data_IF_475393465028
#
_entry.id   IF_475393465028
#
_cell.length_a   1.000
_cell.length_b   1.000
_cell.length_c   1.000
_cell.angle_alpha   90.00
_cell.angle_beta   90.00
_cell.angle_gamma   90.00
#
_symmetry.space_group_name_H-M   'P 1'
#
loop_
_entity.id
_entity.type
_entity.pdbx_description
1 polymer ?
#
# COMPACT_ATOMS: atom_id res chain seq x y z
N UNK A 1 25.79 -20.81 -6.26
CA UNK A 1 25.27 -21.00 -6.67
C UNK A 1 24.89 -20.07 -5.75
N UNK A 2 24.32 -19.62 -5.87
CA UNK A 2 23.53 -19.01 -5.67
C UNK A 2 22.88 -18.93 -5.81
N UNK A 3 22.34 -19.37 -5.38
CA UNK A 3 21.77 -19.09 -4.46
C UNK A 3 20.75 -17.90 -5.13
N UNK A 4 20.76 -17.93 -5.07
CA UNK A 4 19.84 -16.26 -4.92
C UNK A 4 18.53 -16.27 -4.56
N UNK A 5 18.77 -15.80 -4.28
CA UNK A 5 17.38 -16.11 -3.78
C UNK A 5 16.55 -14.76 -4.25
N UNK A 6 15.87 -15.18 -4.66
CA UNK A 6 14.96 -14.73 -5.51
C UNK A 6 13.78 -14.14 -4.61
N UNK A 7 14.53 -13.11 -4.54
CA UNK A 7 13.02 -11.97 -3.85
C UNK A 7 12.26 -11.82 -4.59
N UNK A 8 10.99 -12.68 -4.35
CA UNK A 8 10.05 -11.96 -4.89
C UNK A 8 9.14 -10.51 -5.30
N UNK A 9 8.69 -10.07 -6.27
CA UNK A 9 8.09 -9.29 -5.95
C UNK A 9 7.05 -9.87 -5.65
N UNK A 10 7.01 -8.41 -4.63
CA UNK A 10 5.44 -8.19 -3.80
C UNK A 10 4.05 -7.55 -4.12
N UNK A 11 3.08 -7.83 -3.81
CA UNK A 11 2.06 -6.80 -3.90
C UNK A 11 1.09 -7.09 -2.76
N UNK A 12 0.97 -5.22 -2.53
CA UNK A 12 0.18 -5.11 -1.23
C UNK A 12 -0.98 -4.76 -1.84
N UNK A 13 -2.31 -4.96 -1.39
CA UNK A 13 -3.55 -4.22 -2.45
C UNK A 13 -4.58 -4.98 -1.59
N UNK A 14 -5.75 -3.73 -1.20
CA UNK A 14 -6.55 -4.21 -0.73
C UNK A 14 -7.92 -2.81 -0.03
N UNK A 15 -8.02 -2.95 0.70
CA UNK A 15 -8.94 -1.49 0.81
C UNK A 15 -8.72 -1.46 2.65
N UNK A 16 -9.23 -0.01 2.89
CA UNK A 16 -9.58 0.31 3.95
C UNK A 16 -10.93 1.07 4.11
N UNK A 17 -11.59 0.73 5.17
CA UNK A 17 -12.88 1.74 5.41
C UNK A 17 -12.87 2.73 6.34
N UNK A 18 -13.30 3.79 5.98
CA UNK A 18 -13.04 5.25 6.81
C UNK A 18 -15.03 5.62 7.10
N UNK A 19 -14.95 7.02 7.74
CA UNK A 19 -16.16 7.41 8.09
C UNK A 19 -16.10 8.67 6.38
N UNK A 20 -17.13 8.64 5.65
CA UNK A 20 -17.70 8.57 4.22
C UNK A 20 -17.26 10.08 3.81
N UNK A 21 -17.93 10.71 5.48
CA UNK A 21 -17.24 12.00 5.29
C UNK A 21 -16.04 12.82 5.22
N UNK A 22 -14.71 11.75 6.31
CA UNK A 22 -14.03 11.94 5.99
C UNK A 22 -12.83 11.44 4.67
N UNK A 23 -13.25 10.35 4.21
CA UNK A 23 -12.87 10.00 3.10
C UNK A 23 -11.87 10.65 2.04
N UNK A 24 -12.32 11.73 1.73
CA UNK A 24 -11.50 12.32 0.76
C UNK A 24 -10.35 12.91 1.50
N UNK A 25 -10.25 13.37 2.83
CA UNK A 25 -9.08 14.36 3.43
C UNK A 25 -8.56 13.17 3.74
N UNK A 26 -8.94 12.15 3.93
CA UNK A 26 -7.74 11.25 4.19
C UNK A 26 -6.97 10.89 3.34
N UNK A 27 -7.22 10.28 2.20
CA UNK A 27 -6.77 10.16 0.82
C UNK A 27 -5.94 11.41 0.20
N UNK A 28 -6.39 12.65 0.75
CA UNK A 28 -5.66 13.70 0.52
C UNK A 28 -4.16 14.39 1.53
N UNK A 29 -4.98 13.45 2.41
CA UNK A 29 -3.32 13.66 3.65
C UNK A 29 -2.22 12.47 3.24
N UNK A 30 -2.72 11.23 2.28
CA UNK A 30 -2.14 10.51 2.11
C UNK A 30 -1.08 10.25 0.81
N UNK A 31 -1.64 11.33 0.40
CA UNK A 31 -0.46 11.96 -0.96
C UNK A 31 0.96 12.51 -0.48
N UNK A 32 1.54 12.53 0.92
CA UNK A 32 2.67 12.40 1.40
C UNK A 32 3.44 11.33 1.32
N UNK A 33 2.52 10.42 2.01
CA UNK A 33 2.72 9.11 1.90
C UNK A 33 3.25 8.17 0.49
N UNK A 34 2.43 8.89 -0.37
CA UNK A 34 2.63 8.29 -1.77
C UNK A 34 3.90 9.06 -2.76
N UNK A 35 4.02 9.95 -2.27
CA UNK A 35 5.46 10.37 -2.28
C UNK A 35 6.15 10.08 -2.19
N UNK A 36 6.96 10.24 -0.72
CA UNK A 36 7.99 9.24 -0.25
C UNK A 36 7.90 7.83 -0.98
N UNK A 37 6.99 7.31 -0.67
CA UNK A 37 6.91 5.48 -1.00
C UNK A 37 7.23 5.17 -2.72
N UNK A 38 6.77 6.55 -3.60
CA UNK A 38 7.34 6.02 -5.23
C UNK A 38 9.10 6.50 -5.36
N UNK A 39 9.34 7.30 -4.07
CA UNK A 39 11.28 7.37 -4.11
C UNK A 39 11.65 6.36 -3.46
N UNK A 40 11.07 5.56 -2.51
CA UNK A 40 11.98 4.83 -1.88
C UNK A 40 12.25 3.54 -2.51
N UNK A 41 13.46 2.48 -1.69
CA UNK A 41 14.35 1.56 -2.58
C UNK A 41 12.98 0.70 -2.86
N UNK A 42 13.28 0.40 -4.27
CA UNK A 42 12.34 -1.11 -3.84
C UNK A 42 11.06 -0.44 -4.23
N UNK A 43 10.32 0.21 -4.29
CA UNK A 43 9.47 0.24 -4.53
C UNK A 43 9.05 0.64 -6.17
N UNK A 44 8.03 -0.19 -6.55
CA UNK A 44 8.03 -0.50 -8.12
C UNK A 44 6.67 0.19 -8.33
N UNK A 45 5.68 0.06 -7.38
CA UNK A 45 4.26 0.97 -7.72
C UNK A 45 3.80 1.07 -6.10
N UNK A 46 2.82 2.58 -5.71
CA UNK A 46 2.43 2.84 -4.74
C UNK A 46 1.08 3.88 -5.01
N UNK A 47 0.15 3.26 -4.66
CA UNK A 47 -1.37 4.06 -5.13
C UNK A 47 -2.28 3.67 -3.98
N UNK A 48 -2.58 5.13 -3.51
CA UNK A 48 -3.81 4.97 -2.74
C UNK A 48 -4.95 6.04 -3.27
N UNK A 49 -6.03 5.52 -3.46
CA UNK A 49 -7.12 6.09 -4.27
C UNK A 49 -8.41 5.43 -3.24
N UNK A 50 -9.40 6.75 -3.70
CA UNK A 50 -11.06 7.14 -3.55
C UNK A 50 -11.47 5.54 -4.56
N UNK A 51 -12.42 4.70 -3.70
CA UNK A 51 -13.20 3.90 -4.19
C UNK A 51 -14.41 4.89 -5.09
N UNK A 52 -14.05 4.18 -6.52
CA UNK A 52 -15.60 4.94 -7.46
C UNK A 52 -16.78 4.62 -7.36
N UNK A 53 -17.25 3.92 -6.27
CA UNK A 53 -18.32 3.20 -6.10
C UNK A 53 -18.81 3.67 -4.25
N UNK A 54 -17.94 3.22 -3.61
CA UNK A 54 -18.24 3.66 -1.97
C UNK A 54 -17.54 4.34 -1.55
N UNK A 55 -18.47 5.35 -1.42
CA UNK A 55 -17.86 6.55 -0.45
C UNK A 55 -16.84 6.42 0.84
N UNK A 56 -17.16 5.08 1.59
CA UNK A 56 -16.46 5.12 2.63
C UNK A 56 -14.95 4.24 2.52
N UNK A 57 -14.75 3.71 1.18
CA UNK A 57 -13.95 2.88 0.57
C UNK A 57 -12.53 3.39 0.17
N UNK A 58 -11.33 3.20 0.63
CA UNK A 58 -9.84 3.74 -0.12
C UNK A 58 -9.44 2.60 -0.39
N UNK A 59 -8.90 2.61 -1.93
CA UNK A 59 -7.97 1.55 -2.50
C UNK A 59 -6.59 1.50 -2.09
N UNK A 60 -6.13 0.61 -1.71
CA UNK A 60 -4.63 0.62 -1.90
C UNK A 60 -3.77 -0.85 -2.38
N UNK A 61 -2.96 0.09 -3.17
CA UNK A 61 -2.00 -0.76 -4.38
C UNK A 61 -0.61 -0.71 -4.12
N UNK A 62 0.26 -1.45 -3.70
CA UNK A 62 1.82 -1.32 -3.88
C UNK A 62 2.37 -2.50 -4.44
N UNK A 63 2.88 -2.13 -4.74
CA UNK A 63 4.38 -3.10 -5.67
C UNK A 63 5.62 -2.89 -5.47
N UNK A 64 6.12 -4.00 -4.21
CA UNK A 64 7.61 -3.86 -4.40
C UNK A 64 8.86 -4.95 -4.48
N UNK A 65 9.81 -4.42 -4.96
CA UNK A 65 10.56 -5.48 -5.48
C UNK A 65 11.16 -7.06 -4.69
N UNK A 66 11.17 -6.34 -3.35
CA UNK A 66 11.44 -7.62 -2.18
C UNK A 66 10.52 -7.15 -0.70
N UNK A 67 10.63 -7.69 -0.06
CA UNK A 67 9.86 -7.57 1.37
C UNK A 67 10.88 -7.12 2.35
N UNK A 68 12.67 -6.71 2.44
CA UNK A 68 13.13 -6.35 2.90
C UNK A 68 12.81 -4.78 3.03
N UNK A 69 12.72 -4.01 1.09
CA UNK A 69 12.38 -2.76 1.43
C UNK A 69 11.05 -2.32 1.64
N UNK A 70 10.15 -3.39 1.07
CA UNK A 70 8.69 -3.06 2.04
C UNK A 70 9.10 -2.75 3.60
N UNK A 71 9.63 -3.73 4.33
CA UNK A 71 9.51 -3.32 5.58
C UNK A 71 10.29 -1.95 6.02
N UNK A 72 11.05 -1.70 5.36
CA UNK A 72 12.34 -0.77 5.59
C UNK A 72 10.95 0.34 5.50
N UNK A 73 10.39 0.72 4.62
CA UNK A 73 9.55 1.48 4.09
C UNK A 73 8.56 2.05 5.36
N UNK A 74 7.89 0.59 6.59
CA UNK A 74 6.70 0.75 6.98
C UNK A 74 7.27 0.79 8.55
N UNK A 75 9.08 0.69 8.35
CA UNK A 75 9.18 0.48 10.26
C UNK A 75 8.97 2.17 10.51
N UNK A 76 8.44 3.27 10.15
CA UNK A 76 7.39 4.36 11.38
C UNK A 76 6.04 3.99 11.53
N UNK A 77 5.54 2.87 9.92
CA UNK A 77 4.04 2.97 10.26
C UNK A 77 3.23 4.04 10.32
N UNK A 78 1.99 4.47 9.87
CA UNK A 78 0.76 5.05 10.07
C UNK A 78 0.50 6.04 11.04
N UNK A 79 0.53 7.75 11.27
CA UNK A 79 0.43 7.96 12.34
C UNK A 79 -0.86 7.35 13.27
N UNK A 80 -0.66 7.49 14.48
CA UNK A 80 -1.71 7.42 15.59
C UNK A 80 -3.20 7.54 15.34
N UNK A 81 -3.60 9.24 14.36
CA UNK A 81 -4.67 9.85 14.05
C UNK A 81 -5.06 9.30 12.48
N UNK A 82 -4.23 8.93 11.57
CA UNK A 82 -4.88 8.27 10.62
C UNK A 82 -4.93 6.46 10.82
N UNK A 83 -4.45 5.67 12.19
CA UNK A 83 -4.87 4.93 12.50
C UNK A 83 -6.03 4.86 12.78
N UNK A 84 -6.52 5.79 13.69
CA UNK A 84 -7.62 6.07 14.59
C UNK A 84 -9.01 6.32 13.25
N UNK A 85 -8.86 6.71 12.29
CA UNK A 85 -9.90 6.73 11.45
C UNK A 85 -10.11 5.54 10.64
N UNK A 86 -9.42 4.53 10.65
CA UNK A 86 -9.27 3.41 10.32
C UNK A 86 -10.57 2.37 10.92
N UNK A 87 -12.03 2.69 9.88
CA UNK A 87 -12.88 1.73 10.90
C UNK A 87 -12.60 0.24 10.64
N UNK A 88 -12.14 -0.10 9.38
CA UNK A 88 -11.97 -1.70 8.87
C UNK A 88 -10.92 -1.55 7.30
N UNK A 89 -10.59 -2.72 7.97
CA UNK A 89 -9.30 -2.76 7.28
C UNK A 89 -9.07 -4.36 6.50
N UNK A 90 -9.14 -4.30 4.71
CA UNK A 90 -8.54 -5.86 4.67
C UNK A 90 -7.62 -5.50 3.39
N UNK A 91 -6.23 -5.57 4.01
CA UNK A 91 -5.05 -5.30 2.91
C UNK A 91 -4.56 -6.62 3.07
N UNK A 92 -3.97 -7.18 2.09
CA UNK A 92 -3.16 -8.50 2.04
C UNK A 92 -1.93 -8.22 1.38
N UNK A 93 -0.63 -9.08 1.85
CA UNK A 93 0.80 -9.02 1.22
C UNK A 93 0.33 -10.61 -0.05
N UNK A 94 0.84 -9.88 -1.14
CA UNK A 94 1.12 -11.28 -1.93
C UNK A 94 2.66 -11.22 -2.61
N UNK A 95 3.05 -12.98 -2.42
CA UNK A 95 3.96 -12.98 -3.27
C UNK A 95 3.82 -13.04 -4.33
N UNK A 96 4.72 -12.83 -5.73
CA UNK A 96 4.23 -13.13 -6.83
C UNK A 96 5.49 -14.23 -7.49
N UNK A 97 4.54 -15.38 -7.85
CA UNK A 97 5.31 -16.75 -8.31
C UNK A 97 5.71 -16.14 -9.91
N UNK A 98 4.69 -15.66 -10.63
CA UNK A 98 5.17 -15.02 -11.88
C UNK A 98 4.27 -14.11 -12.90
N UNK A 99 4.78 -13.75 -13.67
CA UNK A 99 3.54 -12.32 -14.30
C UNK A 99 3.59 -12.57 -15.27
N UNK A 100 2.67 -12.19 -16.23
CA UNK A 100 2.25 -12.61 -17.82
C UNK A 100 1.06 -11.27 -17.89
N UNK A 101 0.87 -10.81 -19.23
CA UNK A 101 0.21 -9.83 -19.53
C UNK A 101 -1.56 -10.13 -19.24
N UNK A 102 -2.01 -9.16 -19.10
CA UNK A 102 -3.39 -8.70 -18.98
C UNK A 102 -4.14 -9.54 -19.68
#
# INVERSE_FOLDING_TARGET
MFCFVSSSVLIVAGHLIVDCTERDNYVAECAKVVQAARVAPGCLDFSITADTIDPARIRIFERWDNTEDLLAFRGSGPSDAQQTAIVDADVKRYEISSVGDA
#
